data_IF_854359095825
#
_entry.id   IF_854359095825
#
_cell.length_a   1.000
_cell.length_b   1.000
_cell.length_c   1.000
_cell.angle_alpha   90.00
_cell.angle_beta   90.00
_cell.angle_gamma   90.00
#
_symmetry.space_group_name_H-M   'P 1'
#
loop_
_entity.id
_entity.type
_entity.pdbx_description
1 polymer ?
#
# COMPACT_ATOMS: atom_id res chain seq x y z
N UNK A 1 15.10 -8.89 -12.19
CA UNK A 1 14.52 -7.84 -11.73
C UNK A 1 13.12 -8.31 -11.16
N UNK A 2 12.57 -9.57 -11.43
CA UNK A 2 11.53 -10.37 -10.41
C UNK A 2 12.03 -10.47 -9.07
N UNK A 3 13.36 -11.18 -8.43
CA UNK A 3 13.58 -11.06 -7.09
C UNK A 3 13.60 -9.33 -6.40
N UNK A 4 14.03 -8.42 -6.93
CA UNK A 4 13.82 -7.21 -6.52
C UNK A 4 12.10 -7.14 -6.07
N UNK A 5 11.66 -7.14 -7.34
CA UNK A 5 10.25 -7.29 -7.17
C UNK A 5 9.79 -7.77 -6.10
N UNK A 6 9.70 -9.15 -6.28
CA UNK A 6 9.28 -9.72 -5.01
C UNK A 6 9.92 -9.55 -3.67
N UNK A 7 11.11 -9.23 -3.63
CA UNK A 7 11.42 -8.49 -2.15
C UNK A 7 11.00 -6.96 -2.11
N UNK A 8 10.56 -6.51 -3.03
CA UNK A 8 9.57 -4.67 -2.21
C UNK A 8 8.16 -5.51 -1.98
N UNK A 9 7.92 -6.30 -2.73
CA UNK A 9 6.70 -6.75 -2.14
C UNK A 9 6.28 -6.92 -0.70
N UNK A 10 7.21 -7.69 -0.25
CA UNK A 10 7.77 -8.39 0.84
C UNK A 10 7.77 -6.98 2.04
N UNK A 11 8.62 -6.27 1.70
CA UNK A 11 8.64 -5.19 2.31
C UNK A 11 7.23 -3.93 2.52
N UNK A 12 6.33 -4.05 1.26
CA UNK A 12 5.63 -3.45 1.43
C UNK A 12 4.09 -4.14 2.52
N UNK A 13 4.45 -5.35 2.26
CA UNK A 13 3.25 -6.12 3.13
C UNK A 13 4.08 -5.90 4.60
N UNK A 14 5.33 -6.00 5.05
CA UNK A 14 5.21 -5.55 6.46
C UNK A 14 5.22 -4.10 6.83
N UNK A 15 5.35 -3.05 5.89
CA UNK A 15 4.54 -1.84 6.26
C UNK A 15 3.05 -1.59 6.50
N UNK A 16 2.55 -2.80 5.37
CA UNK A 16 0.84 -2.56 5.66
C UNK A 16 0.77 -2.98 6.85
N UNK A 17 1.25 -4.08 7.81
CA UNK A 17 0.96 -4.65 8.90
C UNK A 17 1.30 -3.58 9.90
N UNK A 18 2.53 -3.10 9.83
CA UNK A 18 3.00 -1.73 10.86
C UNK A 18 2.05 -0.52 10.66
N UNK A 19 1.60 -0.16 9.33
CA UNK A 19 0.95 0.90 9.22
C UNK A 19 -0.80 0.35 10.13
N UNK A 20 -1.24 -1.41 9.83
CA UNK A 20 -2.34 -1.91 10.25
C UNK A 20 -2.53 -1.88 12.07
N UNK A 21 -1.22 -1.32 12.62
CA UNK A 21 -0.95 -2.01 14.07
C UNK A 21 -0.95 -0.21 14.79
N UNK A 22 -1.42 0.51 13.97
CA UNK A 22 -0.56 1.99 14.67
C UNK A 22 1.03 2.19 14.35
N UNK A 23 1.64 1.10 14.24
CA UNK A 23 3.32 0.69 14.45
C UNK A 23 3.82 2.08 13.51
N UNK A 24 2.98 2.46 12.49
CA UNK A 24 3.97 3.22 10.85
C UNK A 24 2.56 4.29 10.73
N UNK A 25 2.84 5.48 10.36
CA UNK A 25 1.88 6.77 10.05
C UNK A 25 1.82 6.40 8.65
N UNK A 26 0.26 6.85 8.29
CA UNK A 26 -0.33 6.93 6.98
C UNK A 26 0.81 7.36 5.90
N UNK A 27 1.61 8.52 6.37
CA UNK A 27 2.49 9.47 5.28
C UNK A 27 3.84 8.35 5.18
N UNK A 28 4.45 8.08 6.24
CA UNK A 28 5.37 6.95 6.11
C UNK A 28 5.10 5.81 5.39
N UNK A 29 4.34 5.60 5.09
CA UNK A 29 3.53 4.17 4.97
C UNK A 29 3.35 4.40 2.90
N UNK A 30 2.84 5.57 2.73
CA UNK A 30 2.85 5.86 1.23
C UNK A 30 4.11 6.52 0.63
N UNK A 31 5.18 6.81 1.17
CA UNK A 31 6.52 7.46 0.90
C UNK A 31 7.12 5.99 0.66
N UNK A 32 6.94 5.17 1.50
CA UNK A 32 7.99 3.97 1.51
C UNK A 32 7.30 2.82 0.34
N UNK A 33 5.53 2.78 -0.14
CA UNK A 33 5.10 2.45 -1.18
C UNK A 33 5.26 2.76 -2.58
N UNK A 34 5.71 4.42 -2.63
CA UNK A 34 6.21 5.15 -3.72
C UNK A 34 7.37 4.76 -4.28
N UNK A 35 8.18 4.49 -3.40
CA UNK A 35 9.51 4.18 -3.30
C UNK A 35 9.86 2.98 -3.88
N UNK A 36 8.94 2.03 -3.87
CA UNK A 36 9.05 0.44 -4.58
C UNK A 36 9.30 0.43 -5.86
N UNK A 37 9.89 1.31 -7.01
CA UNK A 37 10.08 1.00 -8.14
C UNK A 37 10.16 0.32 -9.00
N UNK A 38 10.82 -0.72 -8.67
CA UNK A 38 10.90 -2.32 -9.54
C UNK A 38 9.77 -2.79 -9.20
N UNK A 39 9.32 -2.98 -7.90
CA UNK A 39 7.40 -3.81 -8.09
C UNK A 39 6.63 -2.96 -8.75
N UNK A 40 6.89 -1.49 -8.81
CA UNK A 40 5.74 -1.07 -9.60
C UNK A 40 5.80 -1.08 -11.04
N UNK A 41 7.21 -0.89 -11.81
CA UNK A 41 8.10 -1.73 -12.90
C UNK A 41 7.39 -3.00 -13.14
N UNK A 42 7.37 -3.95 -12.13
CA UNK A 42 6.73 -5.31 -12.54
C UNK A 42 5.64 -5.91 -12.86
N UNK A 43 4.71 -4.59 -12.33
CA UNK A 43 3.37 -4.97 -12.56
C UNK A 43 2.59 -3.76 -14.02
N UNK A 44 1.01 -4.54 -14.52
CA UNK A 44 0.50 -3.48 -15.18
C UNK A 44 0.53 -1.63 -14.93
N UNK A 45 0.47 -0.84 -15.46
CA UNK A 45 0.70 0.18 -15.10
C UNK A 45 -1.02 0.61 -14.34
N UNK A 46 -1.94 0.22 -14.60
CA UNK A 46 -2.92 0.57 -14.21
C UNK A 46 -3.18 -0.06 -12.28
N UNK A 47 -2.02 -1.23 -12.33
CA UNK A 47 -1.64 -1.41 -10.37
C UNK A 47 -1.22 -0.22 -9.77
N UNK A 48 -0.27 0.36 -10.14
CA UNK A 48 0.33 1.36 -10.05
C UNK A 48 -1.03 2.90 -9.75
N UNK A 49 -1.91 2.92 -11.01
CA UNK A 49 -2.91 4.25 -10.76
C UNK A 49 -3.66 3.57 -9.70
N UNK A 50 -4.25 2.33 -9.06
CA UNK A 50 -4.78 2.29 -7.79
C UNK A 50 -4.09 2.52 -7.00
N UNK A 51 -2.72 1.82 -6.66
CA UNK A 51 -2.23 1.80 -5.49
C UNK A 51 -2.12 3.50 -5.24
N UNK A 52 -1.53 4.67 -6.15
CA UNK A 52 -1.64 5.98 -5.63
C UNK A 52 -2.89 6.30 -5.11
N UNK A 53 -4.28 6.06 -5.91
CA UNK A 53 -5.18 6.86 -5.35
C UNK A 53 -5.66 5.95 -4.12
N UNK A 54 -5.03 5.04 -3.76
CA UNK A 54 -5.17 3.98 -2.19
C UNK A 54 -4.61 5.15 -1.37
N UNK A 55 -3.32 5.50 -1.54
CA UNK A 55 -2.07 6.37 -1.17
C UNK A 55 -3.11 7.59 -0.60
N UNK A 56 -3.10 7.72 -1.72
CA UNK A 56 -3.84 9.76 -1.86
C UNK A 56 -4.92 9.37 -0.91
N UNK A 57 -5.96 8.59 -0.86
CA UNK A 57 -7.04 8.74 0.12
C UNK A 57 -6.42 8.68 1.64
N UNK A 58 -5.83 7.77 1.65
CA UNK A 58 -5.25 6.88 3.01
C UNK A 58 -4.44 8.32 3.60
N UNK A 59 -3.65 9.15 2.71
CA UNK A 59 -3.13 10.38 3.61
C UNK A 59 -3.82 11.48 3.49
N UNK A 60 -4.82 11.98 3.33
CA UNK A 60 -6.44 12.63 3.22
C UNK A 60 -7.23 12.48 4.55
N UNK A 61 -7.10 10.99 4.51
CA UNK A 61 -7.76 10.31 5.95
C UNK A 61 -7.33 10.76 7.41
N UNK A 62 -5.96 11.02 6.99
CA UNK A 62 -4.99 11.20 8.54
C UNK A 62 -5.03 12.06 8.70
N UNK A 63 -5.69 13.50 7.84
CA UNK A 63 -6.17 14.93 8.43
C UNK A 63 -6.84 14.72 9.09
N UNK A 64 -7.96 14.20 8.61
CA UNK A 64 -9.60 14.28 9.07
C UNK A 64 -9.61 13.56 10.75
N UNK A 65 -9.35 13.86 11.70
CA UNK A 65 -8.85 12.62 12.62
C UNK A 65 -10.09 13.42 13.98
N UNK A 66 -11.64 13.15 14.20
CA UNK A 66 -12.15 13.15 15.08
C UNK A 66 -13.44 11.95 15.41
N UNK A 67 -12.66 10.62 15.27
CA UNK A 67 -13.73 9.46 15.07
C UNK A 67 -14.36 8.77 14.37
N UNK A 68 -14.56 9.96 12.98
CA UNK A 68 -15.20 9.51 12.12
C UNK A 68 -14.49 8.95 11.04
N UNK A 69 -13.12 8.71 11.04
CA UNK A 69 -12.29 8.55 10.06
C UNK A 69 -11.49 6.91 10.55
N UNK A 70 -12.00 6.55 11.32
CA UNK A 70 -11.55 4.72 11.91
C UNK A 70 -12.01 4.15 11.00
N UNK A 71 -13.15 3.81 11.01
CA UNK A 71 -14.11 3.10 9.53
C UNK A 71 -13.44 3.28 8.40
N UNK A 72 -13.59 4.70 8.04
CA UNK A 72 -12.47 5.09 6.12
C UNK A 72 -11.19 4.52 6.29
N UNK A 73 -10.73 4.54 7.48
CA UNK A 73 -8.87 4.39 7.32
C UNK A 73 -9.26 2.80 7.33
N UNK A 74 -9.85 2.02 8.03
CA UNK A 74 -9.67 0.20 7.98
C UNK A 74 -10.38 -0.17 6.31
N UNK A 75 -11.55 0.70 6.08
CA UNK A 75 -11.55 0.24 4.54
C UNK A 75 -10.40 0.54 3.47
N UNK A 76 -9.86 1.51 4.02
CA UNK A 76 -8.44 1.78 3.58
C UNK A 76 -7.18 1.08 3.20
N UNK A 77 -6.66 0.42 4.38
CA UNK A 77 -6.44 -0.75 4.79
C UNK A 77 -6.51 -2.05 4.19
N UNK A 78 -7.46 -2.51 4.27
CA UNK A 78 -8.39 -3.33 3.55
C UNK A 78 -8.23 -3.37 2.09
N UNK A 79 -8.49 -2.72 1.19
CA UNK A 79 -8.15 -2.18 0.26
C UNK A 79 -6.65 -2.16 -0.26
N UNK A 80 -5.76 -1.64 0.39
CA UNK A 80 -4.45 -1.93 -0.01
C UNK A 80 -3.95 -3.32 0.34
N UNK A 81 -4.58 -3.63 1.19
CA UNK A 81 -4.23 -5.83 1.27
C UNK A 81 -4.65 -6.54 0.62
N UNK A 82 -6.42 -6.06 0.00
CA UNK A 82 -6.51 -6.64 -1.34
C UNK A 82 -5.60 -6.28 -2.76
N UNK A 83 -4.73 -5.30 -2.68
CA UNK A 83 -4.00 -4.82 -3.79
C UNK A 83 -2.81 -5.38 -3.71
N UNK A 84 -2.12 -5.67 -2.49
CA UNK A 84 -1.16 -6.25 -2.25
C UNK A 84 -0.99 -8.11 -2.98
N UNK A 85 -2.24 -8.10 -2.34
CA UNK A 85 -2.52 -10.35 -2.99
C UNK A 85 -2.52 -10.25 -4.17
N UNK A 86 -3.25 -9.63 -4.85
CA UNK A 86 -3.57 -8.59 -6.28
C UNK A 86 -1.59 -8.66 -6.88
N UNK A 87 -0.92 -8.12 -6.51
CA UNK A 87 0.36 -7.52 -7.01
C UNK A 87 1.01 -9.03 -6.70
N UNK A 88 0.95 -9.46 -5.56
CA UNK A 88 1.96 -11.24 -5.64
C UNK A 88 1.04 -11.82 -6.50
N UNK A 89 -0.23 -12.23 -6.59
CA UNK A 89 -0.73 -13.15 -7.88
C UNK A 89 -0.12 -12.87 -9.35
N UNK A 90 -0.02 -11.28 -9.26
CA UNK A 90 0.46 -11.15 -10.78
C UNK A 90 2.64 -11.46 -10.85
N UNK A 91 2.89 -11.33 -9.65
CA UNK A 91 4.23 -11.71 -9.54
C UNK A 91 4.63 -12.92 -10.10
N UNK A 92 3.81 -13.92 -9.48
CA UNK A 92 3.92 -15.74 -9.93
C UNK A 92 3.71 -15.97 -11.20
N UNK A 93 2.90 -15.22 -11.63
CA UNK A 93 2.78 -15.81 -13.05
C UNK A 93 3.40 -15.56 -14.21
#
# INVERSE_FOLDING_TARGET
MSDTARQQLHALQTALRALQQGEQSPHAFSDAARAHTDLLAALPERSTQVLHGLLDRLESSALFSEESCSFSQKDLTDSLQMWVEKAEGQLRG
#
